data_IF_590746375453
#
_entry.id   IF_590746375453
#
_cell.length_a   1.000
_cell.length_b   1.000
_cell.length_c   1.000
_cell.angle_alpha   90.00
_cell.angle_beta   90.00
_cell.angle_gamma   90.00
#
_symmetry.space_group_name_H-M   'P 1'
#
loop_
_entity.id
_entity.type
_entity.pdbx_description
1 polymer ?
#
# COMPACT_ATOMS: atom_id res chain seq x y z
N UNK A 1 -9.68 19.37 -17.61
CA UNK A 1 -9.65 19.14 -16.01
C UNK A 1 -8.76 19.54 -15.37
N UNK A 2 -8.94 20.85 -14.33
CA UNK A 2 -7.60 21.30 -13.61
C UNK A 2 -6.89 20.21 -12.93
N UNK A 3 -5.51 19.96 -12.91
CA UNK A 3 -4.68 18.75 -12.26
C UNK A 3 -5.54 18.71 -10.64
N UNK A 4 -5.78 17.57 -10.36
CA UNK A 4 -5.73 17.48 -8.88
C UNK A 4 -4.88 18.33 -8.01
N UNK A 5 -4.85 18.88 -7.25
CA UNK A 5 -4.40 19.56 -6.11
C UNK A 5 -4.18 18.81 -4.61
N UNK A 6 -3.18 18.28 -4.12
CA UNK A 6 -3.68 18.64 -2.02
C UNK A 6 -2.85 19.17 -1.57
N UNK A 7 -3.61 19.96 -0.68
CA UNK A 7 -2.38 20.74 0.24
C UNK A 7 -2.21 20.09 1.92
N UNK A 8 -1.38 20.19 2.04
CA UNK A 8 -0.59 20.02 3.60
C UNK A 8 -0.13 20.90 4.06
N UNK A 9 -0.83 21.71 5.10
CA UNK A 9 -0.07 22.71 6.04
C UNK A 9 0.29 23.63 4.85
N UNK A 10 1.47 23.94 4.45
CA UNK A 10 2.07 24.97 3.89
C UNK A 10 2.07 24.54 2.53
N UNK A 11 2.31 23.17 2.46
CA UNK A 11 2.48 22.38 0.93
C UNK A 11 1.78 22.10 0.17
N UNK A 12 2.06 22.73 -0.85
CA UNK A 12 0.76 21.77 -2.20
C UNK A 12 1.52 21.43 -2.88
N UNK A 13 0.59 19.87 -3.26
CA UNK A 13 0.98 19.12 -4.05
C UNK A 13 0.85 19.20 -5.15
N UNK A 14 1.60 18.46 -6.64
CA UNK A 14 0.90 18.84 -7.74
C UNK A 14 1.80 17.05 -8.38
N UNK A 15 1.27 16.73 -9.68
CA UNK A 15 1.72 15.43 -9.81
C UNK A 15 3.20 15.57 -9.85
N UNK A 16 3.75 16.65 -10.46
CA UNK A 16 5.41 16.47 -10.42
C UNK A 16 6.15 17.89 -9.78
N UNK A 17 5.37 18.56 -8.81
CA UNK A 17 5.81 19.49 -7.72
C UNK A 17 5.37 19.42 -6.60
N UNK A 18 5.82 19.81 -5.43
CA UNK A 18 5.57 20.17 -4.40
C UNK A 18 6.20 22.21 -4.47
N UNK A 19 4.62 22.65 -4.13
CA UNK A 19 5.09 24.08 -3.75
C UNK A 19 5.15 24.07 -2.05
N UNK A 20 5.59 25.11 -1.70
CA UNK A 20 5.74 25.83 -0.26
C UNK A 20 5.06 27.68 -0.49
N UNK A 21 4.28 27.44 0.95
CA UNK A 21 3.74 28.68 1.12
C UNK A 21 4.24 29.64 2.05
N UNK A 22 4.83 30.47 1.83
CA UNK A 22 5.38 31.10 3.32
C UNK A 22 6.42 30.60 4.05
N UNK A 23 7.05 30.66 5.40
CA UNK A 23 7.91 30.05 5.98
C UNK A 23 7.82 28.86 6.82
N UNK A 24 7.39 28.04 6.59
CA UNK A 24 6.94 26.47 6.92
C UNK A 24 8.25 26.09 8.11
N UNK A 25 7.58 26.05 9.61
CA UNK A 25 8.44 25.58 10.37
C UNK A 25 8.60 24.28 10.59
N UNK A 26 9.67 23.79 11.57
CA UNK A 26 10.03 22.12 11.81
C UNK A 26 9.15 21.44 12.09
N UNK A 27 7.70 21.76 12.52
CA UNK A 27 6.56 20.89 12.39
C UNK A 27 6.01 20.40 11.50
N UNK A 28 5.73 21.53 10.57
CA UNK A 28 5.46 21.30 9.12
C UNK A 28 5.79 20.59 8.22
N UNK A 29 7.47 20.51 8.64
CA UNK A 29 8.11 19.72 7.29
C UNK A 29 7.93 18.18 7.96
N UNK A 30 7.97 17.65 9.35
CA UNK A 30 7.83 16.92 9.73
C UNK A 30 6.35 15.68 9.57
N UNK A 31 4.52 16.43 9.75
CA UNK A 31 3.92 16.74 9.26
C UNK A 31 4.03 15.98 7.64
N UNK A 32 4.01 16.98 7.10
CA UNK A 32 4.06 16.72 5.85
C UNK A 32 5.05 15.30 5.41
N UNK A 33 6.21 15.28 5.91
CA UNK A 33 6.69 13.87 5.24
C UNK A 33 6.18 12.84 5.82
N UNK A 34 5.42 12.66 7.13
CA UNK A 34 5.27 11.76 8.36
C UNK A 34 3.80 11.76 6.84
N UNK A 35 2.94 12.44 6.62
CA UNK A 35 1.57 11.80 5.90
C UNK A 35 2.07 11.84 4.44
N UNK A 36 3.25 12.05 4.25
CA UNK A 36 3.45 11.66 2.53
C UNK A 36 3.77 10.08 2.53
N UNK A 37 4.62 9.88 3.35
CA UNK A 37 5.60 8.53 3.41
C UNK A 37 4.18 7.56 3.71
N UNK A 38 3.29 7.78 5.40
CA UNK A 38 1.80 7.43 5.26
C UNK A 38 1.06 7.01 3.58
N UNK A 39 1.14 8.22 2.92
CA UNK A 39 0.13 7.67 1.87
C UNK A 39 1.04 6.88 1.20
N UNK A 40 2.11 7.06 1.24
CA UNK A 40 3.18 6.06 -0.09
C UNK A 40 2.98 4.62 -0.06
N UNK A 41 3.10 4.41 1.50
CA UNK A 41 3.02 2.93 2.46
C UNK A 41 1.72 2.42 2.33
N UNK A 42 0.80 3.04 2.25
CA UNK A 42 -0.88 2.62 2.50
C UNK A 42 -1.78 2.81 1.25
N UNK A 43 -1.28 3.46 0.24
CA UNK A 43 -2.33 3.67 -1.07
C UNK A 43 -2.68 2.32 -1.19
N UNK A 44 -1.41 1.31 -1.79
CA UNK A 44 -1.76 0.16 -2.10
C UNK A 44 -2.51 -0.55 -2.22
N UNK A 45 -3.31 -0.81 -0.23
CA UNK A 45 -4.72 -1.22 0.15
C UNK A 45 -6.00 -0.41 0.01
N UNK A 46 -6.25 0.55 0.27
CA UNK A 46 -6.72 1.69 -0.63
C UNK A 46 -7.01 1.81 -2.09
N UNK A 47 -6.60 1.08 -2.64
CA UNK A 47 -6.42 1.05 -4.08
C UNK A 47 -7.35 -0.35 -4.22
N UNK A 48 -6.90 -1.12 -3.95
CA UNK A 48 -7.20 -2.67 -3.31
C UNK A 48 -8.58 -2.76 -3.17
N UNK A 49 -9.16 -2.23 -2.07
CA UNK A 49 -10.06 -1.65 -1.68
C UNK A 49 -11.26 -1.70 -2.47
N UNK A 50 -10.85 -0.43 -2.89
CA UNK A 50 -11.87 0.44 -3.45
C UNK A 50 -12.42 -0.75 -4.83
N UNK A 51 -11.27 -1.48 -5.56
CA UNK A 51 -11.31 -2.15 -6.92
C UNK A 51 -12.35 -3.32 -6.11
N UNK A 52 -11.63 -4.19 -4.94
CA UNK A 52 -12.63 -5.33 -4.21
C UNK A 52 -14.07 -4.98 -3.72
N UNK A 53 -14.22 -3.68 -3.56
CA UNK A 53 -15.49 -3.09 -3.25
C UNK A 53 -16.26 -2.85 -4.58
N UNK A 54 -15.65 -2.55 -5.57
CA UNK A 54 -16.68 -1.78 -6.79
C UNK A 54 -16.53 -3.17 -7.52
N UNK A 55 -16.35 -3.91 -7.95
CA UNK A 55 -16.01 -5.37 -8.28
C UNK A 55 -17.65 -6.58 -7.50
N UNK A 56 -17.38 -5.92 -6.46
CA UNK A 56 -18.58 -7.22 -5.14
C UNK A 56 -19.65 -6.63 -5.62
N UNK A 57 -19.68 -5.41 -5.87
CA UNK A 57 -21.07 -4.53 -6.31
C UNK A 57 -21.42 -4.02 -7.75
N UNK A 58 -20.12 -4.20 -9.18
CA UNK A 58 -20.53 -3.65 -9.95
C UNK A 58 -20.37 -4.92 -11.12
N UNK A 59 -19.08 -5.92 -10.78
CA UNK A 59 -19.17 -7.08 -11.55
C UNK A 59 -17.66 -6.41 -12.39
N UNK A 60 -17.89 -7.16 -13.28
CA UNK A 60 -17.04 -6.61 -14.54
C UNK A 60 -16.74 -5.58 -15.08
N UNK A 61 -17.97 -4.61 -14.76
CA UNK A 61 -18.44 -3.82 -14.92
C UNK A 61 -17.74 -2.36 -14.59
N UNK A 62 -17.01 -2.92 -13.79
CA UNK A 62 -16.44 -1.97 -12.35
C UNK A 62 -15.28 -1.50 -13.30
N UNK A 63 -14.17 -2.41 -13.79
CA UNK A 63 -13.19 -2.41 -14.96
C UNK A 63 -13.03 -1.56 -15.84
N UNK A 64 -14.42 -2.20 -16.29
CA UNK A 64 -14.47 -1.42 -17.89
C UNK A 64 -15.03 -0.01 -18.08
N UNK A 65 -15.13 0.32 -17.10
CA UNK A 65 -15.84 2.17 -16.50
C UNK A 65 -14.83 2.51 -15.81
N UNK A 66 -14.54 2.31 -15.03
CA UNK A 66 -13.54 3.33 -13.72
C UNK A 66 -11.68 3.13 -14.15
N UNK A 67 -11.07 1.87 -14.53
CA UNK A 67 -9.99 1.73 -14.73
C UNK A 67 -9.64 2.94 -15.94
N UNK A 68 -8.71 3.91 -15.91
CA UNK A 68 -8.47 4.97 -16.48
C UNK A 68 -7.85 4.71 -17.81
N UNK A 69 -6.95 3.71 -17.20
CA UNK A 69 -5.86 3.64 -18.79
C UNK A 69 -5.40 1.79 -18.56
N UNK A 70 -4.81 0.86 -19.90
CA UNK A 70 -4.47 0.19 -19.29
C UNK A 70 -3.36 -0.22 -18.83
N UNK A 71 -2.27 0.97 -18.83
CA UNK A 71 -0.56 0.54 -18.10
C UNK A 71 -1.09 0.48 -16.84
N UNK A 72 -2.28 1.18 -16.14
CA UNK A 72 -2.83 1.05 -14.41
C UNK A 72 -3.28 -0.28 -14.09
N UNK A 73 -4.00 -0.29 -15.36
CA UNK A 73 -4.48 -1.96 -15.00
C UNK A 73 -3.96 -2.91 -14.17
N UNK A 74 -2.07 -3.37 -14.31
CA UNK A 74 -1.92 -4.43 -13.98
C UNK A 74 -1.88 -3.72 -12.34
N UNK A 75 -1.47 -3.06 -12.20
CA UNK A 75 -1.22 -2.34 -10.58
C UNK A 75 -2.08 -2.65 -10.07
N UNK A 76 -3.47 -2.15 -10.65
CA UNK A 76 -4.12 -2.17 -9.74
C UNK A 76 -4.70 -3.36 -9.61
N UNK A 77 -5.04 -4.27 -10.79
CA UNK A 77 -5.21 -6.05 -10.60
C UNK A 77 -4.01 -6.11 -9.63
N UNK A 78 -2.91 -6.27 -8.83
CA UNK A 78 -1.71 -6.79 -8.37
C UNK A 78 -2.41 -5.98 -7.10
N UNK A 79 -3.04 -5.09 -6.69
CA UNK A 79 -3.17 -4.31 -5.93
C UNK A 79 -4.18 -5.23 -4.63
N UNK A 80 -5.51 -5.18 -6.22
CA UNK A 80 -6.99 -5.72 -5.59
C UNK A 80 -6.55 -7.39 -5.13
N UNK A 81 -5.43 -7.90 -5.95
CA UNK A 81 -5.24 -9.31 -5.63
C UNK A 81 -4.74 -10.01 -4.33
N UNK A 82 -4.04 -8.67 -3.89
CA UNK A 82 -3.36 -8.78 -2.19
C UNK A 82 -4.41 -8.54 -1.30
N UNK A 83 -5.47 -7.47 -2.04
CA UNK A 83 -6.60 -7.07 -0.99
C UNK A 83 -7.10 -8.26 -0.49
N UNK A 84 -7.80 -8.66 -1.53
CA UNK A 84 -8.31 -9.87 -1.33
C UNK A 84 -7.95 -11.38 -0.57
N UNK A 85 -6.53 -11.05 -0.64
CA UNK A 85 -6.40 -12.58 -0.18
C UNK A 85 -5.72 -11.88 1.45
N UNK A 86 -5.77 -10.90 1.98
CA UNK A 86 -5.72 -10.43 3.15
C UNK A 86 -6.97 -9.29 3.75
N UNK A 87 -7.77 -10.07 4.10
CA UNK A 87 -9.38 -9.46 5.06
C UNK A 87 -8.50 -8.24 5.66
N UNK A 88 -9.23 -7.09 6.12
CA UNK A 88 -8.76 -5.69 6.60
C UNK A 88 -8.17 -6.73 8.15
N UNK A 89 -9.18 -7.37 9.04
CA UNK A 89 -8.44 -8.33 10.05
C UNK A 89 -7.42 -8.45 10.40
N UNK A 90 -6.63 -9.07 9.20
CA UNK A 90 -5.69 -10.08 8.39
C UNK A 90 -4.40 -9.04 8.75
N UNK A 91 -4.68 -7.71 8.27
CA UNK A 91 -3.66 -6.86 7.93
C UNK A 91 -2.41 -6.37 9.13
N UNK A 92 -1.56 -6.27 8.71
CA UNK A 92 -0.56 -5.97 10.17
C UNK A 92 0.00 -4.18 9.79
N UNK A 93 -0.70 -3.45 10.49
CA UNK A 93 -0.59 -2.07 9.97
C UNK A 93 1.06 -1.70 10.59
N UNK A 94 1.48 -2.36 11.64
CA UNK A 94 2.89 -2.20 11.46
C UNK A 94 4.08 -2.49 10.29
N UNK A 95 3.36 -3.45 9.78
CA UNK A 95 3.99 -4.23 7.58
C UNK A 95 3.36 -3.63 6.62
N UNK A 96 4.47 -3.03 5.78
CA UNK A 96 3.19 -2.33 5.16
C UNK A 96 2.65 -3.60 4.00
N UNK A 97 2.00 -3.07 2.88
CA UNK A 97 1.30 -4.01 2.03
C UNK A 97 2.43 -4.26 1.13
N UNK A 98 3.65 -4.17 1.07
CA UNK A 98 4.57 -5.22 0.02
C UNK A 98 5.29 -6.69 0.91
N UNK A 99 5.17 -6.23 2.14
CA UNK A 99 5.31 -7.53 3.14
C UNK A 99 4.25 -8.70 3.07
N UNK A 100 3.19 -7.70 3.06
CA UNK A 100 2.05 -9.20 2.61
C UNK A 100 2.00 -9.65 1.20
N UNK A 101 2.33 -8.52 0.30
CA UNK A 101 2.39 -9.36 -1.38
C UNK A 101 3.70 -10.69 -1.03
N UNK A 102 4.71 -10.28 -0.31
CA UNK A 102 6.01 -11.63 -0.40
C UNK A 102 5.42 -12.52 0.39
N UNK A 103 4.32 -12.72 1.11
CA UNK A 103 4.20 -14.00 1.79
C UNK A 103 2.90 -14.49 1.23
N UNK A 104 2.06 -13.22 -0.03
CA UNK A 104 0.87 -14.05 -0.37
C UNK A 104 0.71 -15.71 -1.23
N UNK A 105 1.96 -16.10 -1.49
CA UNK A 105 1.73 -17.12 -1.62
C UNK A 105 1.92 -18.66 -0.98
N UNK A 106 2.13 -18.14 0.38
CA UNK A 106 2.42 -19.44 1.26
C UNK A 106 0.75 -19.18 2.18
N UNK A 107 0.51 -20.79 2.60
CA UNK A 107 -0.15 -20.76 3.51
C UNK A 107 -1.03 -20.07 4.40
N UNK A 108 -1.72 -20.01 5.44
CA UNK A 108 -2.36 -18.91 6.05
C UNK A 108 -1.29 -19.20 7.27
N UNK A 109 -1.26 -20.02 7.95
CA UNK A 109 -0.22 -20.38 9.19
C UNK A 109 1.08 -19.91 9.06
N UNK A 110 2.06 -20.12 7.73
CA UNK A 110 3.29 -19.68 7.37
C UNK A 110 3.40 -18.36 6.86
N UNK A 111 2.02 -17.78 6.32
CA UNK A 111 1.88 -16.36 6.37
C UNK A 111 2.03 -15.28 7.69
N UNK A 112 1.41 -15.54 8.48
CA UNK A 112 1.44 -15.16 10.10
C UNK A 112 2.73 -15.25 10.41
N UNK A 113 3.41 -16.06 10.31
CA UNK A 113 4.90 -17.21 11.38
C UNK A 113 5.92 -15.74 10.35
N UNK A 114 5.71 -15.85 9.45
CA UNK A 114 6.67 -15.06 8.37
C UNK A 114 6.54 -13.65 8.51
N UNK A 115 5.50 -12.70 8.51
CA UNK A 115 4.85 -11.38 8.90
C UNK A 115 5.15 -11.86 10.41
N UNK A 116 5.35 -12.42 11.14
CA UNK A 116 5.44 -11.97 13.03
C UNK A 116 6.85 -11.85 13.23
N UNK A 117 8.04 -12.57 12.29
CA UNK A 117 9.00 -12.60 12.24
C UNK A 117 9.52 -11.66 11.65
N UNK A 118 9.03 -10.95 10.38
CA UNK A 118 9.37 -9.92 10.18
C UNK A 118 9.34 -8.36 10.78
N UNK A 119 8.26 -8.68 11.46
CA UNK A 119 7.91 -7.48 12.82
C UNK A 119 8.66 -7.38 13.70
N UNK A 120 8.70 -8.65 14.45
CA UNK A 120 9.76 -8.79 15.65
C UNK A 120 11.25 -8.32 15.20
N UNK A 121 11.47 -8.73 13.91
CA UNK A 121 13.09 -8.25 13.86
C UNK A 121 13.05 -7.37 12.86
N UNK A 122 12.28 -6.56 12.48
CA UNK A 122 12.42 -5.04 12.24
C UNK A 122 12.69 -4.83 10.67
N UNK A 123 12.15 -6.35 9.92
CA UNK A 123 12.98 -6.94 8.50
C UNK A 123 12.29 -6.05 7.44
N UNK A 124 12.74 -5.24 6.43
CA UNK A 124 12.16 -4.32 5.62
C UNK A 124 11.43 -5.56 4.50
N UNK A 125 10.68 -4.86 3.70
CA UNK A 125 9.85 -5.19 2.71
C UNK A 125 10.71 -6.06 1.44
N UNK A 126 12.04 -5.23 1.11
CA UNK A 126 12.62 -5.85 0.35
C UNK A 126 13.31 -7.06 0.64
N UNK A 127 13.54 -7.43 1.99
CA UNK A 127 14.32 -8.79 2.81
C UNK A 127 13.91 -9.46 3.21
N UNK A 128 12.24 -9.63 2.52
CA UNK A 128 11.54 -10.84 3.04
C UNK A 128 11.73 -11.72 2.68
N UNK A 129 12.21 -12.43 1.05
CA UNK A 129 12.98 -13.17 0.34
C UNK A 129 13.22 -14.11 1.64
N UNK A 130 14.40 -13.36 1.91
CA UNK A 130 15.28 -14.02 3.10
C UNK A 130 14.20 -14.29 4.37
N UNK A 131 13.50 -13.69 4.76
CA UNK A 131 12.76 -14.12 5.68
C UNK A 131 12.30 -15.43 5.64
N UNK A 132 11.10 -15.64 4.30
CA UNK A 132 10.19 -16.59 4.35
C UNK A 132 11.28 -17.94 4.25
N UNK A 133 12.44 -17.65 3.73
CA UNK A 133 13.61 -18.80 3.89
C UNK A 133 13.84 -19.06 5.07
N UNK A 134 14.29 -17.85 5.97
CA UNK A 134 14.56 -18.54 7.20
C UNK A 134 13.25 -19.03 8.11
N UNK A 135 12.36 -18.60 7.76
CA UNK A 135 10.99 -19.71 8.20
C UNK A 135 10.69 -21.04 8.14
N UNK A 136 11.07 -21.19 6.75
CA UNK A 136 11.11 -22.27 5.77
C UNK A 136 11.98 -23.29 6.78
N UNK A 137 13.43 -23.24 7.06
CA UNK A 137 14.20 -23.61 7.43
C UNK A 137 13.89 -24.39 8.99
N UNK A 138 12.69 -23.55 9.53
CA UNK A 138 12.45 -23.82 11.26
C UNK A 138 11.74 -24.95 10.87
N UNK A 139 10.76 -25.30 10.59
CA UNK A 139 9.87 -26.23 10.31
C UNK A 139 9.81 -27.19 9.13
#
# INVERSE_FOLDING_TARGET
MEAPELKIGPFVLRPTQLEMEGAPEGEDWENALNFLLWIARNHPWWIGDLVTYGEARFGEAFYNNIVPDPTTADMIGRHAAIARAFKASERWPELSWTHHREVVRLKPIARKEVLQYALDKGIASGKMRDAVRAVKARG
#
